data_IF_366365416903
#
_entry.id   IF_366365416903
#
_cell.length_a   1.000
_cell.length_b   1.000
_cell.length_c   1.000
_cell.angle_alpha   90.00
_cell.angle_beta   90.00
_cell.angle_gamma   90.00
#
_symmetry.space_group_name_H-M   'P 1'
#
loop_
_entity.id
_entity.type
_entity.pdbx_description
1 polymer ?
#
# COMPACT_ATOMS: atom_id res chain seq x y z
N UNK A 1 4.56 -1.09 -16.92
CA UNK A 1 5.21 -0.75 -15.89
C UNK A 1 5.33 -1.94 -14.23
N UNK A 2 4.21 -2.18 -14.04
CA UNK A 2 4.11 -2.68 -13.20
C UNK A 2 5.02 -4.27 -13.23
N UNK A 3 4.53 -4.81 -14.16
CA UNK A 3 5.54 -5.79 -14.18
C UNK A 3 7.21 -5.92 -14.38
N UNK A 4 7.47 -4.68 -14.54
CA UNK A 4 9.17 -4.50 -14.33
C UNK A 4 9.69 -4.06 -13.42
N UNK A 5 8.85 -3.54 -12.55
CA UNK A 5 9.05 -3.00 -11.48
C UNK A 5 8.69 -3.71 -9.82
N UNK A 6 7.92 -4.43 -9.79
CA UNK A 6 7.72 -5.24 -8.35
C UNK A 6 7.23 -6.69 -8.91
N UNK A 7 7.76 -7.52 -7.71
CA UNK A 7 7.75 -8.83 -7.91
C UNK A 7 6.28 -9.69 -8.34
N UNK A 8 6.05 -10.19 -8.51
CA UNK A 8 4.52 -11.03 -9.05
C UNK A 8 4.10 -11.67 -7.27
N UNK A 9 2.87 -11.52 -7.10
CA UNK A 9 2.49 -11.75 -6.27
C UNK A 9 1.87 -13.13 -5.76
N UNK A 10 2.14 -13.59 -4.78
CA UNK A 10 1.77 -15.40 -4.67
C UNK A 10 0.62 -16.20 -4.47
N UNK A 11 -0.21 -14.84 -4.50
CA UNK A 11 -1.74 -15.38 -4.38
C UNK A 11 -2.71 -13.90 -4.80
N UNK A 12 -4.17 -14.03 -4.27
CA UNK A 12 -4.86 -13.28 -4.60
C UNK A 12 -5.13 -12.04 -3.29
N UNK A 13 -4.90 -12.28 -2.21
CA UNK A 13 -5.00 -11.90 -0.74
C UNK A 13 -4.34 -10.04 -0.79
N UNK A 14 -5.38 -9.22 -0.38
CA UNK A 14 -4.74 -7.78 -0.95
C UNK A 14 -4.81 -7.47 0.74
N UNK A 15 -3.59 -6.84 1.30
CA UNK A 15 -4.08 -5.73 2.39
C UNK A 15 -4.67 -4.29 1.88
N UNK A 16 -5.35 -3.96 2.73
CA UNK A 16 -5.58 -1.95 2.40
C UNK A 16 -4.72 -1.37 3.82
N UNK A 17 -4.04 -0.21 3.28
CA UNK A 17 -3.55 0.41 4.28
C UNK A 17 -4.08 1.84 3.61
N UNK A 18 -4.78 2.30 4.85
CA UNK A 18 -5.34 3.72 4.60
C UNK A 18 -5.62 4.97 5.43
N UNK A 19 -5.87 5.89 5.18
CA UNK A 19 -6.05 7.05 6.46
C UNK A 19 -7.18 7.37 6.06
N UNK A 20 -7.99 6.85 5.26
CA UNK A 20 -9.76 7.18 4.87
C UNK A 20 -10.35 6.42 4.10
N UNK A 21 -11.43 5.46 5.61
CA UNK A 21 -12.29 4.60 5.55
C UNK A 21 -12.93 4.83 4.22
N UNK A 22 -13.75 5.92 3.69
CA UNK A 22 -14.09 5.79 2.75
C UNK A 22 -13.54 5.43 1.02
N UNK A 23 -12.67 5.40 1.03
CA UNK A 23 -11.20 5.19 0.34
C UNK A 23 -11.17 3.94 0.06
N UNK A 24 -11.08 3.28 1.73
CA UNK A 24 -10.85 1.97 2.17
C UNK A 24 -11.95 1.17 1.98
N UNK A 25 -13.38 1.30 1.42
CA UNK A 25 -14.32 0.84 1.32
C UNK A 25 -14.18 0.45 -0.27
N UNK A 26 -14.48 1.87 -0.96
CA UNK A 26 -14.06 1.84 -2.22
C UNK A 26 -13.41 0.62 -2.86
N UNK A 27 -11.94 0.50 -2.16
CA UNK A 27 -11.02 -0.70 -2.57
C UNK A 27 -11.64 -2.12 -2.41
N UNK A 28 -11.96 -1.80 -1.12
CA UNK A 28 -12.47 -3.58 -1.05
C UNK A 28 -13.49 -3.85 -1.65
N UNK A 29 -14.61 -3.05 -2.26
CA UNK A 29 -15.62 -3.47 -3.05
C UNK A 29 -15.03 -3.97 -4.81
N UNK A 30 -13.82 -2.95 -4.66
CA UNK A 30 -12.83 -3.08 -6.21
C UNK A 30 -12.21 -4.59 -6.09
N UNK A 31 -11.65 -4.56 -5.13
CA UNK A 31 -10.69 -5.84 -4.87
C UNK A 31 -11.94 -7.23 -5.05
N UNK A 32 -13.45 -7.15 -4.44
CA UNK A 32 -14.15 -8.34 -4.62
C UNK A 32 -14.86 -8.17 -6.13
N UNK A 33 -14.68 -7.08 -6.82
CA UNK A 33 -15.36 -7.04 -8.05
C UNK A 33 -14.48 -7.53 -9.12
N UNK A 34 -12.91 -7.72 -8.67
CA UNK A 34 -11.86 -7.94 -9.63
C UNK A 34 -11.46 -9.59 -9.46
N UNK A 35 -12.34 -10.13 -8.69
CA UNK A 35 -12.47 -11.14 -7.77
C UNK A 35 -10.46 -11.74 -7.02
N UNK A 36 -10.68 -10.72 -6.31
CA UNK A 36 -8.84 -11.02 -5.45
C UNK A 36 -10.15 -10.84 -3.82
N UNK A 37 -9.05 -10.74 -3.01
CA UNK A 37 -9.86 -11.07 -1.51
C UNK A 37 -8.93 -10.03 -0.60
N UNK A 38 -9.70 -9.76 0.19
CA UNK A 38 -8.99 -9.73 1.28
C UNK A 38 -7.74 -9.81 2.21
N UNK A 39 -7.11 -9.70 2.36
CA UNK A 39 -6.21 -10.78 3.47
C UNK A 39 -7.13 -11.22 4.75
N UNK A 40 -6.81 -12.42 5.02
CA UNK A 40 -7.49 -12.90 6.68
C UNK A 40 -5.82 -12.49 7.40
N UNK A 41 -5.15 -11.52 7.61
CA UNK A 41 -3.98 -11.26 8.79
C UNK A 41 -3.96 -12.29 9.91
N UNK A 42 -2.90 -12.60 9.92
CA UNK A 42 -2.45 -13.68 11.43
C UNK A 42 -2.78 -12.91 12.51
N UNK A 43 -2.74 -13.18 13.78
CA UNK A 43 -3.20 -12.85 15.30
C UNK A 43 -2.18 -12.05 15.53
N UNK A 44 -1.11 -12.77 15.66
CA UNK A 44 0.55 -12.25 15.90
C UNK A 44 0.62 -10.72 14.99
N UNK A 45 0.32 -10.67 14.01
CA UNK A 45 0.13 -9.24 12.99
C UNK A 45 -0.66 -8.27 13.43
N UNK A 46 -1.54 -8.73 13.71
CA UNK A 46 -2.77 -8.30 14.26
C UNK A 46 -2.85 -7.53 15.61
N UNK A 47 -1.42 -8.31 16.11
CA UNK A 47 -1.36 -7.82 17.44
C UNK A 47 -0.61 -6.88 17.87
N UNK A 48 0.62 -7.24 16.94
CA UNK A 48 1.14 -5.93 17.05
C UNK A 48 1.08 -4.50 16.29
N UNK A 49 0.65 -4.62 15.25
CA UNK A 49 -0.35 -3.23 14.94
C UNK A 49 -1.45 -2.90 16.15
N UNK A 50 -2.16 -3.68 16.49
CA UNK A 50 -2.89 -3.19 17.89
C UNK A 50 -2.19 -2.56 18.77
N UNK A 51 -0.74 -3.12 18.96
CA UNK A 51 -0.11 -2.16 19.91
C UNK A 51 0.84 -0.63 19.51
N UNK A 52 0.33 -0.30 18.69
CA UNK A 52 1.24 0.85 18.16
C UNK A 52 -0.16 1.59 17.03
N UNK A 53 -1.27 1.40 17.26
CA UNK A 53 -2.67 2.22 16.71
C UNK A 53 -3.50 2.14 18.06
N UNK A 54 -4.32 3.36 17.84
CA UNK A 54 -5.19 3.81 18.56
C UNK A 54 -6.20 2.32 18.58
N UNK A 55 -7.21 1.91 19.56
CA UNK A 55 -8.18 1.38 19.39
C UNK A 55 -9.54 1.40 18.61
N UNK A 56 -9.35 2.28 18.64
CA UNK A 56 -11.21 2.35 17.75
C UNK A 56 -10.04 2.06 16.10
N UNK A 57 -9.03 1.98 15.99
CA UNK A 57 -8.81 1.55 14.06
C UNK A 57 -9.34 0.11 14.10
N UNK A 58 -10.14 -0.29 13.04
CA UNK A 58 -10.65 -1.33 12.64
C UNK A 58 -8.94 -2.16 11.82
N UNK A 59 -8.81 -3.72 12.32
CA UNK A 59 -7.64 -4.40 11.82
C UNK A 59 -8.52 -5.77 11.17
N UNK A 60 -8.29 -5.89 10.09
CA UNK A 60 -8.42 -7.02 9.31
C UNK A 60 -7.62 -7.16 8.11
N UNK A 61 -8.06 -7.18 6.92
CA UNK A 61 -7.72 -7.10 5.55
C UNK A 61 -7.37 -5.11 5.27
N UNK A 62 -8.24 -4.71 6.08
CA UNK A 62 -8.34 -3.38 5.81
C UNK A 62 -7.53 -2.75 6.94
N UNK A 63 -6.94 -1.91 7.11
CA UNK A 63 -6.19 -1.12 8.09
C UNK A 63 -6.41 0.45 8.21
N UNK A 64 -7.49 0.85 8.41
CA UNK A 64 -7.33 2.53 8.81
C UNK A 64 -6.93 3.57 9.59
N UNK A 65 -5.81 4.06 9.46
CA UNK A 65 -5.13 4.30 10.59
C UNK A 65 -5.80 6.11 10.99
N UNK A 66 -6.58 6.45 10.27
CA UNK A 66 -7.29 7.74 10.05
C UNK A 66 -6.32 8.75 10.07
N UNK A 67 -6.44 9.65 11.04
CA UNK A 67 -5.79 10.95 11.34
C UNK A 67 -4.59 10.52 12.10
N UNK A 68 -4.78 9.40 12.40
CA UNK A 68 -3.29 8.86 13.54
C UNK A 68 -2.18 8.41 12.24
N UNK A 69 -2.10 8.40 11.07
CA UNK A 69 -1.45 7.67 9.95
C UNK A 69 -0.06 8.52 9.77
N UNK A 70 -0.14 9.32 10.40
CA UNK A 70 1.86 10.22 10.75
C UNK A 70 2.29 9.33 11.56
N UNK A 71 1.58 9.26 12.50
CA UNK A 71 2.65 8.37 13.84
C UNK A 71 2.54 6.67 13.80
N UNK A 72 1.50 6.34 12.94
CA UNK A 72 0.73 4.86 13.08
C UNK A 72 1.74 3.84 12.17
N UNK A 73 1.78 4.91 10.79
CA UNK A 73 1.76 4.51 9.42
C UNK A 73 3.46 3.66 9.91
N UNK A 74 4.44 3.95 9.62
CA UNK A 74 5.70 3.31 9.98
C UNK A 74 5.60 2.08 10.52
N UNK A 75 4.87 2.73 12.31
CA UNK A 75 5.53 1.24 13.05
C UNK A 75 4.48 0.31 12.37
N UNK A 76 3.58 0.01 11.76
CA UNK A 76 2.45 -0.98 11.11
C UNK A 76 3.39 -1.54 10.03
N UNK A 77 3.89 -0.79 8.74
CA UNK A 77 4.37 -1.47 7.77
C UNK A 77 4.98 -2.87 8.00
N UNK A 78 5.97 -2.64 8.49
CA UNK A 78 6.75 -3.97 9.09
C UNK A 78 6.10 -5.19 9.10
N UNK A 79 5.41 -5.32 10.09
CA UNK A 79 4.25 -6.58 10.95
C UNK A 79 3.57 -7.07 9.51
N UNK A 80 2.54 -5.61 8.86
CA UNK A 80 1.73 -5.98 7.50
C UNK A 80 2.86 -7.11 6.28
N UNK A 81 3.28 -6.64 6.07
CA UNK A 81 4.96 -6.69 4.94
C UNK A 81 5.54 -8.21 5.26
N UNK A 82 5.60 -8.66 6.73
CA UNK A 82 5.61 -9.85 6.91
C UNK A 82 4.84 -10.97 7.30
N UNK A 83 3.64 -10.72 7.06
CA UNK A 83 2.66 -11.79 7.03
C UNK A 83 2.18 -12.11 6.11
N UNK A 84 2.46 -13.68 6.04
CA UNK A 84 2.19 -14.82 5.14
C UNK A 84 1.07 -14.49 4.57
N UNK A 85 -0.22 -14.25 5.01
CA UNK A 85 -1.39 -14.02 4.39
C UNK A 85 -1.74 -12.67 3.66
N UNK A 86 -0.91 -11.52 3.37
CA UNK A 86 -0.61 -10.89 2.56
C UNK A 86 0.30 -11.39 1.42
N UNK A 87 -0.69 -11.12 0.27
CA UNK A 87 0.30 -11.30 -0.88
C UNK A 87 0.98 -9.95 -1.90
N UNK A 88 -0.20 -8.98 -1.42
CA UNK A 88 -0.67 -7.79 -1.95
C UNK A 88 -0.73 -6.59 -0.90
N UNK A 89 0.03 -5.15 -1.48
CA UNK A 89 0.09 -4.53 -0.55
C UNK A 89 -0.77 -3.34 -0.99
N UNK A 90 -1.77 -2.71 -0.82
CA UNK A 90 -2.10 -1.30 -1.17
C UNK A 90 -2.16 -0.45 -0.11
N UNK A 91 -1.46 1.04 -0.79
CA UNK A 91 -1.49 1.62 -0.10
C UNK A 91 -2.28 3.14 -0.58
N UNK A 92 -3.18 3.53 0.39
CA UNK A 92 -3.93 4.76 -0.25
C UNK A 92 -3.84 5.41 1.14
N UNK A 93 -3.53 6.49 0.26
CA UNK A 93 -3.74 8.02 0.98
C UNK A 93 -3.45 9.30 0.12
N UNK A 94 -4.89 10.06 1.27
CA UNK A 94 -5.25 11.29 0.55
C UNK A 94 -4.65 12.68 1.04
N UNK A 95 -4.28 13.20 0.70
CA UNK A 95 -3.54 14.32 1.09
C UNK A 95 -4.38 15.97 0.42
N UNK A 96 -4.79 16.63 1.82
CA UNK A 96 -5.22 17.85 0.77
C UNK A 96 -4.81 19.17 0.37
N UNK A 97 -4.97 19.87 -0.84
CA UNK A 97 -3.38 20.64 -1.35
C UNK A 97 -2.83 21.56 -0.28
N UNK A 98 -3.75 22.38 0.09
CA UNK A 98 -3.78 23.53 1.01
C UNK A 98 -2.69 23.04 2.48
N UNK A 99 -3.01 22.41 3.19
CA UNK A 99 -2.23 22.37 4.27
C UNK A 99 -1.20 21.38 3.50
N UNK A 100 -0.64 20.34 2.66
CA UNK A 100 0.46 20.26 2.01
C UNK A 100 1.42 21.30 1.64
N UNK A 101 0.70 22.13 1.08
CA UNK A 101 1.85 23.75 0.57
C UNK A 101 2.61 24.19 1.45
N UNK A 102 1.08 24.61 2.37
CA UNK A 102 1.85 25.21 3.95
C UNK A 102 3.17 24.07 4.70
N UNK A 103 2.70 23.00 4.95
CA UNK A 103 3.73 22.68 5.28
C UNK A 103 4.63 22.06 4.85
N UNK A 104 5.13 22.33 3.34
CA UNK A 104 5.70 21.52 2.12
C UNK A 104 7.17 21.14 2.72
N UNK A 105 8.11 21.38 3.47
CA UNK A 105 9.59 21.32 3.94
C UNK A 105 8.76 19.94 5.27
N UNK A 106 7.66 19.61 6.15
CA UNK A 106 7.62 18.60 6.77
C UNK A 106 6.82 17.53 6.64
N UNK A 107 6.11 17.81 5.50
CA UNK A 107 5.33 16.88 4.97
C UNK A 107 6.15 16.47 3.91
N UNK A 108 7.52 16.61 3.33
CA UNK A 108 8.15 16.52 2.54
C UNK A 108 9.10 15.12 3.40
N UNK A 109 9.60 15.66 4.49
CA UNK A 109 10.01 14.70 5.69
C UNK A 109 9.32 13.52 5.84
N UNK A 110 8.46 14.19 6.38
CA UNK A 110 7.90 12.53 6.66
C UNK A 110 7.03 11.40 5.37
N UNK A 111 6.60 11.95 4.57
CA UNK A 111 6.58 11.39 3.25
C UNK A 111 7.23 10.49 2.65
N UNK A 112 8.77 11.22 2.75
CA UNK A 112 10.03 10.41 2.18
C UNK A 112 10.55 9.19 3.18
N UNK A 113 10.09 9.59 4.73
CA UNK A 113 10.40 8.75 5.42
C UNK A 113 9.39 7.45 5.26
N UNK A 114 8.05 7.65 4.98
CA UNK A 114 7.38 6.95 4.84
C UNK A 114 7.47 6.16 4.14
N UNK A 115 7.73 6.56 2.43
CA UNK A 115 8.05 5.78 1.36
C UNK A 115 9.59 5.25 1.25
N UNK A 116 10.31 5.24 2.09
CA UNK A 116 11.97 4.55 2.63
C UNK A 116 11.28 3.46 3.36
N UNK A 117 10.45 3.60 4.50
CA UNK A 117 10.07 2.17 5.32
C UNK A 117 9.53 1.18 4.39
N UNK A 118 8.35 1.75 3.39
CA UNK A 118 7.69 0.64 2.47
C UNK A 118 8.51 0.28 1.49
N UNK A 119 9.19 0.73 1.09
CA UNK A 119 10.25 0.26 -0.25
C UNK A 119 11.60 -0.90 0.73
N UNK A 120 11.90 -0.32 1.73
CA UNK A 120 12.60 -1.50 2.44
C UNK A 120 11.52 -2.86 2.78
N UNK A 121 10.41 -2.47 3.51
CA UNK A 121 9.74 -3.60 3.51
C UNK A 121 9.32 -4.37 2.57
N UNK A 122 8.96 -3.89 1.15
CA UNK A 122 9.32 -4.33 0.11
C UNK A 122 9.73 -5.16 -0.40
N UNK A 123 11.30 -4.61 -0.04
CA UNK A 123 12.30 -5.38 -0.65
C UNK A 123 12.93 -6.55 -0.22
N UNK A 124 12.44 -6.39 1.39
CA UNK A 124 12.52 -7.65 2.07
C UNK A 124 11.92 -8.64 1.56
N UNK A 125 10.67 -8.27 2.12
CA UNK A 125 9.74 -9.39 1.93
C UNK A 125 9.06 -9.99 0.55
N UNK A 126 9.79 -9.10 -0.43
CA UNK A 126 9.53 -9.41 -1.87
C UNK A 126 7.96 -9.65 -2.32
N UNK A 127 7.32 -8.72 -1.75
CA UNK A 127 5.52 -8.64 -2.23
C UNK A 127 4.96 -6.91 -2.94
N UNK A 128 4.61 -7.52 -3.82
CA UNK A 128 4.17 -6.25 -4.22
C UNK A 128 3.60 -5.61 -3.49
N UNK A 129 3.78 -4.17 -3.91
CA UNK A 129 3.35 -3.00 -3.22
C UNK A 129 2.79 -1.57 -4.43
N UNK A 130 1.53 -1.12 -4.47
CA UNK A 130 1.48 -0.11 -5.10
C UNK A 130 0.78 0.75 -4.20
N UNK A 131 1.01 2.49 -4.67
CA UNK A 131 0.22 3.05 -3.84
C UNK A 131 -0.28 3.79 -4.44
N UNK A 132 -1.88 4.45 -3.89
CA UNK A 132 -3.10 5.27 -4.78
C UNK A 132 -2.34 6.37 -4.00
N UNK A 133 -2.60 7.59 -4.70
CA UNK A 133 -2.53 9.09 -3.95
C UNK A 133 -3.99 9.96 -4.61
N UNK A 134 -4.62 9.90 -4.12
CA UNK A 134 -5.81 10.38 -4.32
C UNK A 134 -5.79 12.05 -3.83
N UNK A 135 -6.05 12.96 -5.02
CA UNK A 135 -5.71 14.35 -5.01
C UNK A 135 -5.48 15.07 -6.06
N UNK A 136 -5.57 16.58 -6.23
CA UNK A 136 -4.83 16.88 -7.23
C UNK A 136 -4.01 16.52 -7.89
N UNK A 137 -3.44 17.08 -9.38
CA UNK A 137 -2.72 16.90 -10.48
C UNK A 137 -1.87 17.26 -9.50
N UNK A 138 -1.19 18.36 -8.65
CA UNK A 138 -0.11 19.03 -8.03
C UNK A 138 0.52 18.00 -6.84
N UNK A 139 -0.45 17.79 -6.52
CA UNK A 139 -0.04 16.57 -4.76
C UNK A 139 0.25 15.43 -5.92
N UNK A 140 -0.15 14.97 -6.75
CA UNK A 140 0.47 13.48 -7.40
C UNK A 140 1.94 13.69 -7.55
N UNK A 141 2.28 15.09 -8.39
CA UNK A 141 3.17 15.71 -9.24
C UNK A 141 4.36 15.73 -7.62
N UNK A 142 3.91 15.98 -6.44
CA UNK A 142 4.83 16.47 -5.24
C UNK A 142 5.12 15.38 -4.79
N UNK A 143 4.15 14.31 -4.70
CA UNK A 143 4.55 13.32 -3.87
C UNK A 143 5.37 11.89 -4.61
N UNK A 144 4.95 11.91 -5.77
CA UNK A 144 5.70 11.44 -6.99
C UNK A 144 7.33 11.59 -7.05
N UNK A 145 7.68 13.23 -7.08
CA UNK A 145 9.03 13.31 -6.21
C UNK A 145 10.05 13.40 -5.17
N UNK A 146 8.45 13.43 -4.20
CA UNK A 146 9.58 12.74 -3.19
C UNK A 146 9.53 11.41 -2.99
N UNK A 147 8.91 10.40 -3.63
CA UNK A 147 9.55 8.89 -3.88
C UNK A 147 10.69 8.90 -4.52
N UNK A 148 10.82 9.67 -5.87
CA UNK A 148 12.06 9.46 -6.60
C UNK A 148 12.89 9.21 -5.89
N UNK A 149 13.46 10.56 -4.40
CA UNK A 149 14.97 10.77 -4.14
C UNK A 149 15.00 9.49 -2.72
N UNK A 150 14.97 8.16 -2.94
CA UNK A 150 15.06 7.55 -2.25
C UNK A 150 15.95 6.22 -3.09
N UNK A 151 17.38 5.75 -1.93
CA UNK A 151 18.39 5.31 -2.46
C UNK A 151 18.08 3.64 -2.94
N UNK A 152 16.72 2.88 -2.84
CA UNK A 152 16.53 1.82 -3.27
C UNK A 152 16.12 1.43 -4.24
N UNK A 153 16.39 0.34 -4.98
CA UNK A 153 16.48 -0.06 -6.26
C UNK A 153 14.50 -0.47 -6.54
N UNK A 154 13.79 -0.72 -5.44
CA UNK A 154 12.91 -1.31 -5.99
C UNK A 154 11.41 0.32 -6.20
N UNK A 155 11.28 0.16 -7.50
CA UNK A 155 10.04 1.29 -7.81
C UNK A 155 8.92 0.99 -7.59
N UNK A 156 8.47 1.78 -6.31
CA UNK A 156 6.65 1.37 -6.20
C UNK A 156 5.99 2.06 -6.91
N UNK A 157 4.95 1.73 -7.50
CA UNK A 157 4.20 2.35 -8.89
C UNK A 157 3.38 2.94 -7.43
N UNK A 158 3.19 4.33 -8.03
CA UNK A 158 2.03 5.60 -7.82
C UNK A 158 0.93 5.97 -8.37
N UNK A 159 -0.14 5.84 -8.54
CA UNK A 159 -1.18 5.88 -9.22
C UNK A 159 -2.40 6.61 -8.36
N UNK A 160 -3.62 7.21 -9.28
CA UNK A 160 -4.42 8.01 -8.66
C UNK A 160 -5.78 7.49 -8.87
N UNK A 161 -5.49 5.89 -9.26
CA UNK A 161 -7.22 5.48 -9.40
C UNK A 161 -6.65 4.11 -8.86
N UNK A 162 -7.58 3.73 -7.20
CA UNK A 162 -8.00 2.44 -6.60
C UNK A 162 -8.18 1.11 -7.79
N UNK A 163 -9.46 1.36 -8.53
CA UNK A 163 -9.71 0.46 -9.94
C UNK A 163 -8.11 -0.05 -10.75
N UNK A 164 -7.76 0.56 -10.83
CA UNK A 164 -6.33 0.90 -12.29
C UNK A 164 -4.95 -0.34 -10.77
N UNK A 165 -4.83 -0.05 -9.59
CA UNK A 165 -4.44 -0.32 -8.69
C UNK A 165 -4.72 -2.01 -8.35
N UNK A 166 -5.62 -2.25 -8.15
CA UNK A 166 -6.20 -3.50 -8.28
C UNK A 166 -6.28 -4.49 -9.27
N UNK A 167 -6.71 -3.86 -10.51
CA UNK A 167 -7.09 -4.62 -11.87
C UNK A 167 -4.99 -5.08 -11.91
N UNK A 168 -4.33 -4.43 -11.59
CA UNK A 168 -2.30 -4.65 -11.84
C UNK A 168 -2.27 -5.82 -11.02
N UNK A 169 -2.40 -5.75 -9.96
CA UNK A 169 -2.58 -6.95 -9.12
C UNK A 169 -3.20 -8.14 -9.70
N UNK A 170 -4.67 -7.97 -10.12
CA UNK A 170 -5.13 -9.56 -10.70
C UNK A 170 -4.18 -9.91 -12.10
N UNK A 171 -4.00 -8.57 -12.67
CA UNK A 171 -2.99 -9.15 -14.19
C UNK A 171 -1.42 -9.76 -13.45
N UNK A 172 -1.47 -9.46 -12.82
CA UNK A 172 -0.02 -9.81 -12.18
C UNK A 172 -0.21 -11.23 -11.44
N UNK A 173 -1.51 -11.09 -10.61
CA UNK A 173 -1.32 -12.73 -10.32
C UNK A 173 -1.84 -13.85 -11.24
N UNK A 174 -2.44 -12.99 -12.62
CA UNK A 174 -3.08 -13.73 -13.49
C UNK A 174 -1.29 -14.37 -14.23
N UNK A 175 -0.64 -13.33 -14.35
CA UNK A 175 0.38 -13.90 -15.11
C UNK A 175 1.31 -14.91 -14.61
N UNK A 176 1.60 -14.50 -12.91
CA UNK A 176 2.48 -15.43 -12.44
C UNK A 176 1.69 -17.02 -12.61
N UNK A 177 0.26 -17.23 -12.25
CA UNK A 177 -0.39 -18.46 -12.33
C UNK A 177 -0.16 -19.22 -14.09
N UNK A 178 0.28 -18.12 -14.94
CA UNK A 178 0.17 -18.65 -16.37
C UNK A 178 1.95 -19.24 -16.21
N UNK A 179 2.64 -18.43 -16.20
CA UNK A 179 4.26 -18.79 -15.94
C UNK A 179 4.42 -20.10 -14.97
N UNK A 180 3.56 -20.25 -14.27
CA UNK A 180 3.95 -21.50 -13.33
C UNK A 180 3.67 -22.84 -14.28
N UNK A 181 2.25 -22.52 -14.85
CA UNK A 181 2.11 -23.65 -15.22
C UNK A 181 2.79 -24.44 -16.71
N UNK A 182 2.99 -23.00 -17.77
CA UNK A 182 4.18 -23.08 -18.58
C UNK A 182 5.32 -23.78 -18.40
N UNK A 183 5.60 -23.87 -17.01
CA UNK A 183 7.18 -24.38 -16.46
C UNK A 183 7.11 -26.09 -15.97
N UNK A 184 5.75 -26.30 -16.02
CA UNK A 184 5.61 -27.53 -15.90
C UNK A 184 5.35 -28.48 -16.93
#
# INVERSE_FOLDING_TARGET
MFFATQPLPRGKNVVIVTGSGSLGALACDEINKQGLKLADLNKITIEKIKSVIPNWVSIGGTIDLGPSMFETFIPSIKPIFQDNNADCILYIFSVPRVPLERMASFALGGIREQFNVLKQAAEESNKPCIIVCFGSRWVFDFVSKAASHSKSKLIIPIMTRINQAIKAFKMMYQYNSIVKTSLK
#
